data_IF_538331531719
#
_entry.id   IF_538331531719
#
_cell.length_a   1.000
_cell.length_b   1.000
_cell.length_c   1.000
_cell.angle_alpha   90.00
_cell.angle_beta   90.00
_cell.angle_gamma   90.00
#
_symmetry.space_group_name_H-M   'P 1'
#
loop_
_entity.id
_entity.type
_entity.pdbx_description
1 polymer ?
#
# COMPACT_ATOMS: atom_id res chain seq x y z
N UNK A 1 18.72 20.36 21.12
CA UNK A 1 17.62 18.74 20.56
C UNK A 1 16.61 19.50 21.93
N UNK A 2 15.14 19.06 20.98
CA UNK A 2 13.40 19.03 21.82
C UNK A 2 13.44 17.48 21.68
N UNK A 3 12.90 17.38 23.47
CA UNK A 3 12.39 16.11 23.71
C UNK A 3 11.08 16.17 24.14
N UNK A 4 9.86 15.20 23.36
CA UNK A 4 8.80 15.22 23.71
C UNK A 4 8.19 13.80 24.32
N UNK A 5 7.56 14.20 24.94
CA UNK A 5 6.80 12.19 25.63
C UNK A 5 5.74 12.24 25.07
N UNK A 6 5.56 11.17 24.23
CA UNK A 6 3.98 11.09 22.97
C UNK A 6 2.98 10.79 24.09
N UNK A 7 3.10 10.70 24.99
CA UNK A 7 2.07 10.49 26.40
C UNK A 7 0.87 11.54 26.26
N UNK A 8 2.05 12.81 26.69
CA UNK A 8 1.55 14.37 26.45
C UNK A 8 1.26 14.78 25.74
N UNK A 9 0.96 14.29 24.41
CA UNK A 9 0.27 14.53 23.11
C UNK A 9 -1.05 13.91 22.36
N UNK A 10 -1.49 14.98 21.93
CA UNK A 10 -2.83 14.33 21.04
C UNK A 10 -2.47 13.41 20.52
N UNK A 11 -3.13 12.67 20.20
CA UNK A 11 -3.01 11.34 19.06
C UNK A 11 -2.25 12.19 17.39
N UNK A 12 -3.39 13.40 17.22
CA UNK A 12 -3.02 13.85 15.59
C UNK A 12 -1.70 14.59 16.14
N UNK A 13 -1.33 15.16 17.09
CA UNK A 13 0.10 15.63 16.82
C UNK A 13 1.59 14.31 16.71
N UNK A 14 1.48 13.12 17.85
CA UNK A 14 1.90 11.69 17.24
C UNK A 14 2.23 11.78 15.84
N UNK A 15 0.93 11.60 15.27
CA UNK A 15 0.75 11.26 13.61
C UNK A 15 1.33 12.19 13.05
N UNK A 16 1.50 13.50 13.08
CA UNK A 16 2.27 14.51 12.56
C UNK A 16 3.97 14.53 12.48
N UNK A 17 4.41 14.13 13.70
CA UNK A 17 5.43 13.02 14.34
C UNK A 17 6.20 12.18 12.97
N UNK A 18 5.35 10.88 13.59
CA UNK A 18 5.63 10.28 12.61
C UNK A 18 5.56 10.26 11.47
N UNK A 19 4.59 10.78 10.29
CA UNK A 19 4.23 10.94 8.91
C UNK A 19 5.15 12.20 8.31
N UNK A 20 6.00 13.16 9.70
CA UNK A 20 6.68 14.06 8.91
C UNK A 20 8.58 13.52 9.09
N UNK A 21 8.62 12.77 10.17
CA UNK A 21 10.07 11.97 10.68
C UNK A 21 10.38 10.91 9.56
N UNK A 22 9.41 9.91 9.77
CA UNK A 22 9.23 8.54 9.23
C UNK A 22 9.34 8.72 7.56
N UNK A 23 9.96 9.07 7.02
CA UNK A 23 10.24 9.97 5.09
C UNK A 23 11.33 9.73 4.21
N UNK A 24 11.25 9.24 2.86
CA UNK A 24 10.15 9.16 1.90
C UNK A 24 9.46 7.95 2.41
N UNK A 25 8.51 7.58 2.24
CA UNK A 25 7.34 6.45 2.56
C UNK A 25 7.16 6.16 1.12
N UNK A 26 7.16 4.75 0.72
CA UNK A 26 6.29 4.11 -0.47
C UNK A 26 5.02 3.64 -0.29
N UNK A 27 4.56 3.60 -1.74
CA UNK A 27 3.05 4.10 -1.62
C UNK A 27 2.35 2.48 -2.23
N UNK A 28 1.89 1.53 -1.33
CA UNK A 28 1.58 0.79 -1.85
C UNK A 28 -0.17 0.58 -2.53
N UNK A 29 -0.47 0.92 -3.73
CA UNK A 29 -2.12 0.76 -4.16
C UNK A 29 -2.70 -0.28 -4.68
N UNK A 30 -3.68 -0.78 -3.66
CA UNK A 30 -4.21 -2.07 -3.42
C UNK A 30 -5.06 -2.29 -3.83
N UNK A 31 -5.34 -3.27 -4.83
CA UNK A 31 -6.88 -3.76 -4.81
C UNK A 31 -7.11 -4.73 -4.30
N UNK A 32 -8.70 -4.97 -3.75
CA UNK A 32 -8.74 -6.30 -3.36
C UNK A 32 -10.42 -6.26 -3.98
N UNK A 33 -11.21 -7.24 -3.61
CA UNK A 33 -12.57 -7.63 -4.23
C UNK A 33 -13.57 -9.04 -3.01
N UNK A 34 -14.45 -7.93 -2.89
CA UNK A 34 -15.54 -8.15 -1.48
C UNK A 34 -16.05 -9.93 -2.33
N UNK A 35 -16.66 -10.72 -1.71
CA UNK A 35 -17.47 -11.80 -1.41
C UNK A 35 -18.71 -11.34 -2.25
N UNK A 36 -18.82 -10.33 -2.52
CA UNK A 36 -20.28 -9.68 -3.66
C UNK A 36 -19.48 -9.73 -4.96
N UNK A 37 -18.05 -9.33 -5.20
CA UNK A 37 -17.70 -8.91 -6.50
C UNK A 37 -17.04 -7.52 -6.86
N UNK A 38 -17.46 -6.63 -5.69
CA UNK A 38 -17.25 -5.51 -5.54
C UNK A 38 -15.64 -4.99 -5.53
N UNK A 39 -14.71 -4.67 -6.69
CA UNK A 39 -13.63 -4.18 -6.17
C UNK A 39 -13.54 -3.02 -5.54
N UNK A 40 -12.20 -2.93 -4.83
CA UNK A 40 -12.33 -1.96 -3.69
C UNK A 40 -10.31 -1.39 -4.22
N UNK A 41 -10.16 -0.27 -4.30
CA UNK A 41 -8.60 0.31 -4.71
C UNK A 41 -8.53 1.52 -3.95
N UNK A 42 -6.99 1.48 -3.08
CA UNK A 42 -6.96 2.32 -2.46
C UNK A 42 -5.32 2.28 -1.85
N UNK A 43 -4.96 3.41 -1.80
CA UNK A 43 -3.53 3.97 -1.55
C UNK A 43 -2.96 3.75 -0.08
N UNK A 44 -2.25 3.05 0.01
CA UNK A 44 -1.37 2.91 1.95
C UNK A 44 0.30 3.29 1.53
N UNK A 45 0.54 4.18 2.78
CA UNK A 45 1.53 4.56 3.18
C UNK A 45 2.67 3.89 4.18
N UNK A 46 1.73 2.84 4.96
CA UNK A 46 2.65 2.14 6.12
C UNK A 46 2.68 0.92 5.25
N UNK A 47 4.02 0.91 4.07
CA UNK A 47 4.12 -0.53 3.61
C UNK A 47 5.21 -0.27 3.71
N UNK A 48 6.24 -1.55 3.46
CA UNK A 48 7.56 -2.11 3.16
C UNK A 48 7.42 -3.41 3.21
N UNK A 49 8.83 -4.18 2.71
CA UNK A 49 8.90 -5.41 2.76
C UNK A 49 9.49 -6.02 4.15
N UNK A 50 9.02 -6.94 4.53
CA UNK A 50 9.04 -8.34 5.61
C UNK A 50 10.34 -9.27 5.38
N UNK A 51 10.24 -9.91 4.45
CA UNK A 51 11.09 -11.10 3.74
C UNK A 51 11.03 -11.51 2.58
N UNK A 52 12.45 -11.96 2.35
CA UNK A 52 12.58 -12.30 0.80
C UNK A 52 12.42 -13.76 0.62
N UNK A 53 12.26 -14.47 1.76
CA UNK A 53 12.46 -16.01 2.22
C UNK A 53 11.04 -16.55 2.68
N UNK A 54 9.97 -16.53 2.35
CA UNK A 54 9.04 -16.49 1.05
C UNK A 54 9.62 -14.77 0.85
N UNK A 55 8.89 -14.62 0.15
CA UNK A 55 9.02 -12.89 -0.93
C UNK A 55 7.66 -12.52 0.61
N UNK A 56 7.69 -11.45 1.28
CA UNK A 56 6.46 -11.06 2.14
C UNK A 56 6.69 -9.63 2.30
N UNK A 57 5.51 -9.35 2.27
CA UNK A 57 5.58 -7.46 2.25
C UNK A 57 4.28 -7.57 3.39
N UNK A 58 4.36 -5.84 4.22
CA UNK A 58 3.41 -5.50 5.16
C UNK A 58 2.76 -4.42 4.85
N UNK A 59 1.36 -3.91 4.69
CA UNK A 59 0.68 -3.01 4.89
C UNK A 59 -0.34 -3.08 6.12
N UNK A 60 -0.06 -1.76 6.69
CA UNK A 60 -0.72 -1.29 8.17
C UNK A 60 -2.13 -0.13 7.64
N UNK A 61 -3.36 -1.11 7.46
CA UNK A 61 -5.19 -0.55 7.07
C UNK A 61 -5.29 -0.03 8.64
N UNK A 62 -5.43 1.55 8.30
CA UNK A 62 -6.59 1.98 9.38
C UNK A 62 -7.65 1.70 9.76
N UNK A 63 -8.22 1.79 11.03
CA UNK A 63 -9.64 1.15 11.21
C UNK A 63 -10.14 2.81 11.25
N UNK A 64 -11.03 3.04 11.59
CA UNK A 64 -12.05 4.06 11.64
C UNK A 64 -13.09 3.87 12.67
N UNK A 65 -12.87 4.10 13.62
CA UNK A 65 -13.47 4.14 15.42
C UNK A 65 -13.64 2.44 15.42
N UNK A 66 -12.33 1.70 15.18
CA UNK A 66 -12.54 0.03 15.95
C UNK A 66 -12.96 -0.46 14.28
N UNK A 67 -13.55 -0.40 13.35
CA UNK A 67 -13.94 -0.67 12.25
C UNK A 67 -12.98 -0.95 10.89
N UNK A 68 -12.87 -2.13 10.76
CA UNK A 68 -12.04 -2.17 9.57
C UNK A 68 -12.05 -1.80 8.44
N UNK A 69 -11.05 -1.01 7.55
CA UNK A 69 -12.07 -0.59 6.14
C UNK A 69 -11.74 -1.88 4.95
N UNK A 70 -12.63 -1.24 4.20
CA UNK A 70 -12.83 -2.36 3.16
C UNK A 70 -11.80 -3.20 2.55
N UNK A 71 -10.14 -2.50 2.25
CA UNK A 71 -9.16 -3.25 1.81
C UNK A 71 -8.78 -3.90 2.99
N UNK A 72 -9.19 -3.96 4.54
CA UNK A 72 -8.15 -5.12 4.96
C UNK A 72 -9.79 -6.17 5.27
N UNK A 73 -10.79 -5.67 5.65
CA UNK A 73 -11.70 -6.55 5.34
C UNK A 73 -12.21 -7.48 4.22
N UNK A 74 -11.64 -6.96 3.38
CA UNK A 74 -11.57 -8.40 2.27
C UNK A 74 -10.60 -8.74 1.67
N UNK A 75 -9.49 -8.18 1.83
CA UNK A 75 -8.25 -9.30 2.03
C UNK A 75 -8.45 -10.33 2.89
N UNK A 76 -8.75 -10.15 4.23
CA UNK A 76 -9.14 -11.32 5.25
C UNK A 76 -10.55 -11.83 4.52
N UNK A 77 -11.11 -11.75 4.31
CA UNK A 77 -12.32 -12.68 3.82
C UNK A 77 -12.45 -13.27 2.53
N UNK A 78 -11.51 -13.11 1.99
CA UNK A 78 -11.02 -13.68 0.73
C UNK A 78 -9.36 -14.35 0.52
N UNK A 79 -8.58 -13.71 1.67
CA UNK A 79 -7.62 -14.43 1.74
C UNK A 79 -6.37 -13.85 0.26
N UNK A 80 -6.28 -12.89 -0.54
CA UNK A 80 -6.24 -12.08 -1.59
C UNK A 80 -6.20 -10.51 -1.94
N UNK A 81 -5.33 -10.34 -2.31
CA UNK A 81 -5.11 -8.99 -2.54
C UNK A 81 -3.81 -8.79 -3.48
N UNK A 82 -3.95 -7.85 -4.43
CA UNK A 82 -3.21 -7.18 -5.22
C UNK A 82 -1.87 -5.61 -4.91
N UNK A 83 -1.33 -6.01 -4.74
CA UNK A 83 0.01 -4.36 -4.66
C UNK A 83 0.45 -4.04 -5.25
N UNK A 84 0.43 -2.71 -5.86
CA UNK A 84 0.99 -2.23 -7.24
C UNK A 84 1.93 -1.14 -6.54
N UNK A 85 2.87 -0.93 -7.17
CA UNK A 85 3.88 0.22 -6.72
C UNK A 85 3.47 1.33 -7.34
N UNK A 86 3.48 2.44 -6.50
CA UNK A 86 2.45 3.43 -7.25
C UNK A 86 3.68 4.61 -7.67
N UNK A 87 3.38 5.31 -8.58
CA UNK A 87 5.03 6.12 -9.53
C UNK A 87 3.67 7.35 -10.20
N UNK A 88 4.80 7.88 -11.40
CA UNK A 88 4.56 9.68 -11.56
C UNK A 88 3.23 9.54 -12.67
N UNK A 89 2.84 8.02 -13.16
CA UNK A 89 1.86 7.38 -13.96
C UNK A 89 0.60 7.58 -13.33
N UNK A 90 0.57 6.90 -12.37
CA UNK A 90 -0.39 6.07 -11.91
C UNK A 90 -0.51 6.90 -10.48
N UNK A 91 0.07 7.68 -9.91
CA UNK A 91 -0.19 8.87 -8.57
C UNK A 91 -1.85 9.41 -8.54
N UNK A 92 -2.20 10.22 -9.94
CA UNK A 92 -2.94 10.83 -9.78
C UNK A 92 -4.37 10.14 -9.24
N UNK A 93 -4.56 9.01 -10.43
CA UNK A 93 -5.57 8.42 -10.17
C UNK A 93 -5.58 7.43 -8.56
N UNK A 94 -4.22 7.15 -7.96
CA UNK A 94 -4.21 6.69 -6.89
C UNK A 94 -4.72 7.38 -6.12
N UNK A 95 -4.78 8.98 -5.79
CA UNK A 95 -4.95 9.66 -5.12
C UNK A 95 -6.65 10.02 -4.86
N UNK A 96 -7.21 9.72 -5.93
CA UNK A 96 -8.64 10.03 -6.18
C UNK A 96 -9.29 8.84 -5.57
N UNK A 97 -9.14 7.50 -5.63
CA UNK A 97 -8.83 6.45 -5.06
C UNK A 97 -9.29 6.74 -3.48
N UNK A 98 -8.18 7.67 -2.91
CA UNK A 98 -8.47 8.06 -1.39
C UNK A 98 -9.97 8.79 -1.11
N UNK A 99 -10.67 8.73 -1.93
CA UNK A 99 -12.09 9.39 -1.37
C UNK A 99 -13.10 7.97 -0.59
N UNK A 100 -13.18 8.39 0.66
CA UNK A 100 -14.28 7.46 0.97
C UNK A 100 -15.93 7.07 0.36
N UNK A 101 -16.11 6.12 -0.19
CA UNK A 101 -17.07 5.72 -1.07
C UNK A 101 -18.34 4.32 -0.10
N UNK A 102 -19.55 4.36 -0.08
CA UNK A 102 -19.90 3.33 0.41
C UNK A 102 -19.11 1.69 0.44
N UNK A 103 -19.41 1.23 0.78
CA UNK A 103 -19.00 -0.53 0.60
C UNK A 103 -19.06 -1.46 -0.74
N UNK A 104 -20.07 -0.80 -1.21
CA UNK A 104 -20.68 -1.46 -2.46
C UNK A 104 -20.29 -0.64 -3.70
N UNK A 105 -19.70 0.25 -3.26
CA UNK A 105 -19.23 1.19 -4.83
C UNK A 105 -17.68 0.63 -5.29
N UNK A 106 -17.33 0.78 -5.97
CA UNK A 106 -16.09 0.55 -6.71
C UNK A 106 -15.01 2.13 -7.17
N UNK A 107 -13.91 2.28 -6.73
CA UNK A 107 -13.43 3.53 -6.96
C UNK A 107 -12.53 3.46 -8.32
N UNK A 108 -12.89 2.19 -8.98
CA UNK A 108 -12.84 2.73 -10.37
C UNK A 108 -12.95 3.26 -10.80
N UNK A 109 -14.55 3.61 -10.97
CA UNK A 109 -15.59 4.84 -11.80
C UNK A 109 -14.63 6.43 -11.07
N UNK A 110 -13.65 6.61 -10.21
CA UNK A 110 -13.29 7.71 -10.20
C UNK A 110 -11.99 7.95 -11.09
N UNK A 111 -11.28 6.52 -11.80
CA UNK A 111 -10.18 6.64 -12.07
C UNK A 111 -10.00 6.27 -13.43
N UNK A 112 -8.77 6.33 -14.09
CA UNK A 112 -8.91 5.80 -15.53
C UNK A 112 -8.10 4.38 -15.61
N UNK A 113 -7.77 3.55 -14.81
CA UNK A 113 -7.56 2.45 -14.18
C UNK A 113 -8.45 1.13 -14.97
N UNK A 114 -7.07 0.39 -15.73
CA UNK A 114 -7.75 -0.59 -16.43
C UNK A 114 -7.95 -1.87 -15.53
N UNK A 115 -8.73 -3.15 -15.18
CA UNK A 115 -8.51 -3.94 -14.36
C UNK A 115 -7.68 -5.39 -15.15
N UNK A 116 -6.60 -5.33 -14.71
CA UNK A 116 -5.77 -6.35 -15.32
C UNK A 116 -6.47 -8.02 -14.38
N UNK A 117 -6.38 -9.17 -15.50
CA UNK A 117 -6.31 -10.44 -14.88
C UNK A 117 -5.13 -10.87 -14.25
N UNK A 118 -5.07 -11.50 -12.64
CA UNK A 118 -4.57 -12.06 -12.23
C UNK A 118 -4.29 -13.34 -12.79
N UNK A 119 -2.78 -14.31 -12.11
CA UNK A 119 -2.61 -15.29 -12.66
C UNK A 119 -2.70 -16.44 -11.45
N UNK A 120 -2.00 -15.98 -10.38
CA UNK A 120 -2.42 -17.14 -9.21
C UNK A 120 -2.94 -16.20 -8.18
N UNK A 121 -3.72 -15.65 -8.38
CA UNK A 121 -5.00 -14.96 -7.42
C UNK A 121 -6.14 -14.40 -7.93
N UNK A 122 -7.54 -14.64 -7.18
CA UNK A 122 -8.68 -14.12 -8.54
C UNK A 122 -8.96 -12.56 -8.03
N UNK A 123 -8.52 -11.99 -7.41
CA UNK A 123 -8.49 -10.60 -7.19
C UNK A 123 -7.78 -9.72 -8.33
N UNK A 124 -8.38 -9.44 -9.42
CA UNK A 124 -7.50 -8.43 -10.22
C UNK A 124 -6.80 -7.33 -10.02
N UNK A 125 -5.45 -7.18 -10.75
CA UNK A 125 -4.16 -6.20 -10.91
C UNK A 125 -5.23 -4.87 -11.64
N UNK A 126 -4.54 -4.10 -11.74
CA UNK A 126 -4.40 -3.10 -12.35
C UNK A 126 -3.17 -2.93 -14.01
N UNK A 127 -3.61 -2.35 -14.70
CA UNK A 127 -2.88 -2.37 -16.49
C UNK A 127 -1.84 -1.09 -16.06
N UNK A 128 -2.19 0.04 -15.69
CA UNK A 128 -1.03 1.07 -15.32
C UNK A 128 -0.37 0.81 -14.57
N UNK A 129 -0.14 0.03 -13.50
CA UNK A 129 0.62 -0.69 -12.60
C UNK A 129 2.17 -1.34 -13.36
N UNK A 130 3.58 -0.81 -13.42
CA UNK A 130 4.71 -1.26 -13.72
C UNK A 130 5.27 -2.20 -13.36
N UNK A 131 5.00 -2.27 -11.97
CA UNK A 131 5.21 -3.26 -11.14
C UNK A 131 4.07 -3.44 -10.27
N UNK A 132 3.18 -4.85 -10.08
CA UNK A 132 2.76 -5.21 -9.51
C UNK A 132 2.18 -6.38 -8.52
N UNK A 133 2.13 -7.01 -7.52
CA UNK A 133 2.32 -8.25 -6.49
C UNK A 133 1.23 -8.80 -6.68
N UNK A 134 0.98 -9.99 -7.25
CA UNK A 134 -0.23 -10.90 -6.40
C UNK A 134 0.08 -11.44 -5.11
N UNK A 135 -0.70 -11.42 -4.54
CA UNK A 135 -0.71 -11.74 -2.91
C UNK A 135 -1.39 -12.54 -2.06
N UNK A 136 -1.13 -13.43 -1.59
CA UNK A 136 -2.14 -14.29 -0.52
C UNK A 136 -2.02 -13.96 0.98
N UNK A 137 -2.60 -13.16 1.70
CA UNK A 137 -3.19 -13.13 2.80
C UNK A 137 -2.38 -14.05 4.20
N UNK A 138 -0.89 -13.49 4.63
CA UNK A 138 -0.47 -14.49 5.68
C UNK A 138 -0.84 -14.87 6.87
N UNK A 139 -0.68 -13.03 7.27
CA UNK A 139 -1.57 -12.37 8.63
C UNK A 139 -1.98 -11.45 8.76
N UNK A 140 -3.39 -11.34 9.31
CA UNK A 140 -3.61 -10.14 9.95
C UNK A 140 -3.40 -10.09 11.32
N UNK A 141 -2.92 -8.44 11.67
CA UNK A 141 -2.43 -8.68 13.48
C UNK A 141 -3.22 -7.20 13.28
N UNK A 142 -4.58 -6.90 14.24
CA UNK A 142 -4.60 -6.18 14.82
C UNK A 142 -4.05 -5.64 15.83
N UNK A 143 -3.40 -4.17 15.52
CA UNK A 143 -2.58 -3.74 16.36
C UNK A 143 -3.52 -2.29 16.95
N UNK A 144 -2.60 -1.96 18.07
CA UNK A 144 -2.84 -0.30 18.72
C UNK A 144 -4.17 -0.51 19.62
N UNK A 145 -4.48 1.48 19.38
CA UNK A 145 -5.60 0.99 20.24
C UNK A 145 -6.05 0.53 21.77
N UNK A 146 -7.24 0.21 22.21
CA UNK A 146 -7.77 -0.71 22.59
C UNK A 146 -7.80 -2.46 22.82
N UNK A 147 -8.23 -3.14 23.56
CA UNK A 147 -8.16 -4.70 23.49
C UNK A 147 -9.25 -4.74 22.70
N UNK A 148 -10.81 -4.29 22.83
CA UNK A 148 -12.03 -4.65 22.16
C UNK A 148 -11.89 -3.65 20.76
N UNK A 149 -10.91 -2.43 20.32
CA UNK A 149 -10.81 -1.11 19.59
C UNK A 149 -9.74 -0.94 19.09
N UNK A 150 -8.98 -2.05 17.90
CA UNK A 150 -7.85 -2.09 17.39
C UNK A 150 -7.69 -0.58 16.70
N UNK A 151 -6.64 -0.04 16.36
CA UNK A 151 -6.28 1.24 15.28
C UNK A 151 -6.09 0.56 14.10
N UNK A 152 -5.45 -0.54 14.20
CA UNK A 152 -5.49 -0.74 12.67
C UNK A 152 -5.14 -2.40 12.23
N UNK A 153 -5.09 -3.05 11.48
CA UNK A 153 -5.20 -4.33 10.73
C UNK A 153 -3.59 -4.54 10.18
N UNK A 154 -2.53 -4.77 10.96
CA UNK A 154 -1.08 -4.96 9.75
C UNK A 154 -1.65 -6.18 8.94
N UNK A 155 -1.42 -6.13 8.24
CA UNK A 155 -1.15 -7.19 6.95
C UNK A 155 -0.03 -7.69 6.38
N UNK A 156 -0.17 -9.20 6.30
CA UNK A 156 1.23 -9.29 6.29
C UNK A 156 0.48 -10.50 4.90
N UNK A 157 1.07 -10.16 3.62
CA UNK A 157 0.83 -10.61 2.45
C UNK A 157 1.86 -11.51 1.86
N UNK A 158 2.24 -12.33 1.62
CA UNK A 158 3.10 -13.22 0.77
C UNK A 158 2.64 -13.41 -0.70
N UNK A 159 4.01 -12.76 -1.20
CA UNK A 159 3.64 -12.77 -2.73
C UNK A 159 4.18 -14.05 -3.60
N UNK A 160 2.86 -14.04 -4.42
CA UNK A 160 2.60 -15.24 -4.85
C UNK A 160 2.81 -15.53 -6.52
N UNK A 161 3.25 -14.30 -6.87
CA UNK A 161 3.52 -13.35 -8.29
C UNK A 161 3.88 -12.29 -8.73
N UNK A 162 5.17 -12.02 -9.41
CA UNK A 162 5.74 -10.30 -9.61
C UNK A 162 5.06 -10.15 -11.28
N UNK A 163 4.35 -9.25 -11.42
CA UNK A 163 4.10 -8.76 -12.77
C UNK A 163 5.04 -7.30 -12.95
N UNK A 164 6.12 -7.33 -13.78
CA UNK A 164 7.38 -6.39 -14.14
C UNK A 164 6.83 -5.72 -15.55
N UNK A 165 6.96 -4.50 -15.75
CA UNK A 165 6.48 -3.72 -17.03
C UNK A 165 8.42 -4.02 -17.90
N UNK A 166 8.65 -4.87 -19.07
CA UNK A 166 9.48 -5.02 -19.52
C UNK A 166 10.26 -4.64 -20.09
N UNK A 167 10.11 -2.81 -20.15
CA UNK A 167 11.12 -1.53 -20.47
C UNK A 167 12.06 -1.68 -19.13
N UNK A 168 11.56 -1.84 -18.10
CA UNK A 168 12.24 -1.76 -16.78
C UNK A 168 13.10 -2.68 -16.22
N UNK A 169 13.23 -3.87 -16.66
CA UNK A 169 13.58 -4.77 -15.93
C UNK A 169 14.76 -5.51 -16.46
N UNK A 170 15.57 -5.52 -15.82
CA UNK A 170 17.14 -5.60 -16.28
C UNK A 170 18.22 -6.99 -15.74
N UNK A 171 17.91 -8.44 -16.09
CA UNK A 171 18.89 -9.07 -15.50
C UNK A 171 18.88 -9.54 -14.08
N UNK A 172 16.96 -9.46 -13.79
CA UNK A 172 16.96 -9.40 -11.92
C UNK A 172 17.06 -8.45 -11.48
N UNK A 173 16.92 -7.33 -12.03
CA UNK A 173 16.86 -5.61 -11.43
C UNK A 173 15.58 -4.89 -11.91
N UNK A 174 15.52 -4.49 -11.40
CA UNK A 174 14.69 -3.01 -11.64
C UNK A 174 15.36 -1.59 -11.90
N UNK A 175 14.77 -1.25 -13.09
CA UNK A 175 15.81 0.69 -13.36
C UNK A 175 14.44 1.70 -12.70
N UNK A 176 14.91 2.23 -11.42
CA UNK A 176 14.45 3.04 -10.90
C UNK A 176 13.89 4.32 -11.28
N UNK A 177 14.56 4.13 -12.33
CA UNK A 177 14.46 5.65 -13.34
C UNK A 177 13.29 5.64 -14.25
N UNK A 178 13.55 4.67 -14.67
CA UNK A 178 12.13 4.09 -15.11
C UNK A 178 10.79 3.50 -14.84
N UNK A 179 11.07 2.85 -13.79
CA UNK A 179 10.21 2.65 -12.33
C UNK A 179 9.02 4.43 -12.69
N UNK A 180 10.58 5.68 -11.76
CA UNK A 180 9.56 6.81 -11.53
C UNK A 180 9.04 6.56 -9.97
N UNK A 181 8.97 5.62 -8.91
CA UNK A 181 8.54 5.65 -7.90
C UNK A 181 8.17 6.76 -7.10
N UNK A 182 6.75 7.04 -6.74
CA UNK A 182 6.74 8.27 -6.28
C UNK A 182 6.31 7.78 -4.47
N UNK A 183 6.72 8.53 -3.25
CA UNK A 183 6.66 8.24 -2.60
C UNK A 183 5.76 9.48 -1.54
N UNK A 184 4.95 8.85 -0.40
CA UNK A 184 4.12 10.06 0.51
C UNK A 184 5.44 10.87 1.61
N UNK A 185 4.91 11.65 1.67
CA UNK A 185 5.62 12.79 2.53
C UNK A 185 4.64 12.86 3.63
N UNK A 186 4.45 14.39 4.89
CA UNK A 186 3.68 14.78 5.64
C UNK A 186 2.49 15.18 4.68
N UNK A 187 1.34 15.13 5.62
CA UNK A 187 0.26 15.83 4.70
C UNK A 187 0.12 15.32 3.40
N UNK A 188 -0.67 15.94 2.47
CA UNK A 188 -0.56 15.68 0.92
C UNK A 188 0.66 15.55 0.11
N UNK A 189 1.61 16.16 0.39
CA UNK A 189 2.80 16.15 -0.06
C UNK A 189 3.48 14.55 -0.60
N UNK A 190 3.69 14.56 -1.80
CA UNK A 190 4.28 13.19 -2.68
C UNK A 190 5.73 14.10 -3.09
N UNK A 191 7.05 12.80 -3.34
CA UNK A 191 8.26 13.60 -3.69
C UNK A 191 8.28 12.38 -4.74
N UNK A 192 8.68 13.04 -5.71
CA UNK A 192 9.54 12.23 -7.01
C UNK A 192 10.77 11.22 -6.45
N UNK A 193 11.29 10.21 -6.81
CA UNK A 193 12.84 9.87 -6.79
C UNK A 193 13.79 10.71 -6.69
N UNK A 194 14.46 10.73 -5.67
CA UNK A 194 15.75 11.72 -5.36
C UNK A 194 16.78 11.25 -6.32
N UNK A 195 17.75 11.98 -6.07
CA UNK A 195 18.98 11.77 -6.33
C UNK A 195 19.87 9.92 -5.83
N UNK A 196 19.98 9.46 -6.71
CA UNK A 196 20.68 8.23 -6.33
C UNK A 196 22.21 8.33 -6.58
N UNK A 197 22.41 7.70 -5.12
CA UNK A 197 24.35 8.00 -4.85
C UNK A 197 24.54 6.47 -4.12
N UNK A 198 25.74 5.71 -4.51
CA UNK A 198 25.91 4.40 -4.66
C UNK A 198 26.96 4.62 -3.04
N UNK A 199 26.92 3.69 -2.11
CA UNK A 199 27.82 3.44 -0.74
C UNK A 199 27.64 2.14 -0.89
N UNK A 200 28.98 1.38 -1.21
CA UNK A 200 29.37 0.11 -1.26
C UNK A 200 29.42 -0.26 0.69
N UNK A 201 28.92 -1.59 0.70
CA UNK A 201 28.64 -2.35 1.96
C UNK A 201 30.03 -2.87 1.76
N UNK A 202 31.18 -2.37 3.23
CA UNK A 202 31.99 -3.06 3.52
C UNK A 202 32.30 -4.28 3.27
#
# INVERSE_FOLDING_TARGET
MISVNPENLAERDNYKFLTGSIIPRPIALVTTQSDTGTINIAPFSFFNIVSSNPPMISISVQRKEGVSKDTARNAIQTGEFVVHITDENNVADANRTAKELPSEESELGLTNFTMAVSDKVSVPGLEEAKVRFECTLEQSIPLAGSKNKPGCDLLIGKIVCYHIEQDIYHNGRIDPNGLKPVARLAGHTYTKLGELFEIERP
#
